data_IF_471788867062
#
_entry.id   IF_471788867062
#
_cell.length_a   1.000
_cell.length_b   1.000
_cell.length_c   1.000
_cell.angle_alpha   90.00
_cell.angle_beta   90.00
_cell.angle_gamma   90.00
#
_symmetry.space_group_name_H-M   'P 1'
#
loop_
_entity.id
_entity.type
_entity.pdbx_description
1 polymer ?
#
# COMPACT_ATOMS: atom_id res chain seq x y z
N UNK A 1 10.60 -2.26 15.62
CA UNK A 1 10.28 -3.28 15.57
C UNK A 1 8.83 -4.02 16.31
N UNK A 2 8.16 -3.21 15.98
CA UNK A 2 6.86 -3.77 16.72
C UNK A 2 6.21 -4.56 15.73
N UNK A 3 6.62 -4.81 14.86
CA UNK A 3 5.97 -5.88 13.44
C UNK A 3 6.29 -7.34 13.68
N UNK A 4 7.82 -7.48 14.26
CA UNK A 4 8.14 -8.96 14.27
C UNK A 4 7.42 -9.58 15.57
N UNK A 5 6.24 -9.43 16.51
CA UNK A 5 6.12 -10.47 17.20
C UNK A 5 4.84 -10.58 17.46
N UNK A 6 3.32 -9.52 16.76
CA UNK A 6 2.46 -9.83 16.70
C UNK A 6 1.70 -10.28 15.91
N UNK A 7 0.93 -11.51 16.00
CA UNK A 7 -0.48 -11.93 15.15
C UNK A 7 -1.50 -11.40 14.78
N UNK A 8 -2.08 -11.37 14.40
CA UNK A 8 -3.41 -10.77 13.60
C UNK A 8 -4.43 -10.76 14.87
N UNK A 9 -4.15 -12.06 16.21
CA UNK A 9 -4.91 -12.08 17.23
C UNK A 9 -4.98 -11.32 18.00
N UNK A 10 -3.39 -10.25 18.39
CA UNK A 10 -2.95 -9.80 19.18
C UNK A 10 -2.94 -8.51 18.53
N UNK A 11 -2.96 -7.88 17.86
CA UNK A 11 -3.21 -6.73 16.48
C UNK A 11 -4.76 -6.38 17.00
N UNK A 12 -5.99 -7.37 16.84
CA UNK A 12 -6.84 -7.42 17.18
C UNK A 12 -7.75 -7.19 18.36
N UNK A 13 -7.10 -7.74 19.66
CA UNK A 13 -7.35 -7.37 20.58
C UNK A 13 -6.72 -6.38 21.12
N UNK A 14 -5.85 -5.69 20.94
CA UNK A 14 -5.13 -4.80 21.46
C UNK A 14 -5.77 -3.49 20.99
N UNK A 15 -5.99 -3.72 19.65
CA UNK A 15 -6.79 -2.28 18.76
C UNK A 15 -8.34 -2.26 19.24
N UNK A 16 -8.97 -3.32 19.78
CA UNK A 16 -10.18 -3.49 20.49
C UNK A 16 -10.29 -2.58 21.50
N UNK A 17 -9.34 -3.29 22.20
CA UNK A 17 -8.98 -2.74 24.14
C UNK A 17 -8.89 -1.63 24.07
N UNK A 18 -8.07 -1.11 23.22
CA UNK A 18 -7.43 -0.02 23.56
C UNK A 18 -8.90 1.09 23.04
N UNK A 19 -9.16 1.10 21.52
CA UNK A 19 -9.82 1.77 21.18
C UNK A 19 -11.37 2.28 22.33
N UNK A 20 -11.74 1.28 22.98
CA UNK A 20 -12.72 1.42 24.13
C UNK A 20 -12.30 2.38 24.78
N UNK A 21 -11.30 3.13 25.50
CA UNK A 21 -11.07 3.94 26.58
C UNK A 21 -10.84 4.95 25.42
N UNK A 22 -10.54 5.12 24.39
CA UNK A 22 -10.10 6.49 23.18
C UNK A 22 -11.48 6.57 23.04
N UNK A 23 -12.21 5.99 22.63
CA UNK A 23 -13.81 6.20 22.14
C UNK A 23 -14.48 6.91 23.77
N UNK A 24 -14.37 6.03 24.93
CA UNK A 24 -15.01 6.72 25.91
C UNK A 24 -14.98 8.13 26.28
N UNK A 25 -13.53 8.19 25.94
CA UNK A 25 -12.64 9.77 26.23
C UNK A 25 -13.10 10.76 25.14
N UNK A 26 -13.09 10.64 23.94
CA UNK A 26 -13.48 11.37 22.99
C UNK A 26 -14.72 11.86 22.49
N UNK A 27 -15.41 10.29 22.93
CA UNK A 27 -16.89 10.71 22.65
C UNK A 27 -17.66 11.02 21.15
N UNK A 28 -16.58 10.36 20.01
CA UNK A 28 -17.07 11.35 18.50
C UNK A 28 -18.35 11.01 18.40
N UNK A 29 -19.08 11.80 17.53
CA UNK A 29 -20.29 11.42 16.35
C UNK A 29 -20.13 10.48 15.54
N UNK A 30 -18.97 9.89 14.68
CA UNK A 30 -18.54 9.25 14.07
C UNK A 30 -17.52 8.49 14.14
N UNK A 31 -16.88 7.53 13.76
CA UNK A 31 -15.66 6.91 13.76
C UNK A 31 -15.55 6.58 12.12
N UNK A 32 -14.65 7.32 11.64
CA UNK A 32 -14.09 6.86 10.31
C UNK A 32 -12.75 5.66 10.28
N UNK A 33 -12.99 4.85 9.22
CA UNK A 33 -12.43 3.68 8.98
C UNK A 33 -12.41 3.90 7.99
N UNK A 34 -10.76 3.47 7.18
CA UNK A 34 -9.97 3.59 5.96
C UNK A 34 -9.54 2.03 5.81
N UNK A 35 -10.02 1.52 4.18
CA UNK A 35 -10.03 0.32 3.93
C UNK A 35 -10.25 -0.78 4.53
N UNK A 36 -8.98 -1.64 4.31
CA UNK A 36 -9.44 -3.42 5.10
C UNK A 36 -8.54 -4.23 5.49
N UNK A 37 -7.39 -2.83 6.74
CA UNK A 37 -7.25 -3.86 7.70
C UNK A 37 -7.80 -4.22 8.96
N UNK A 38 -6.70 -5.35 9.23
CA UNK A 38 -7.27 -5.60 10.95
C UNK A 38 -7.55 -4.62 11.71
N UNK A 39 -6.84 -3.46 11.94
CA UNK A 39 -6.77 -1.92 12.44
C UNK A 39 -8.09 -1.61 11.89
N UNK A 40 -8.55 -1.26 11.08
CA UNK A 40 -9.86 -1.03 10.35
C UNK A 40 -11.10 -1.59 10.88
N UNK A 41 -11.09 -2.69 10.99
CA UNK A 41 -12.02 -3.79 11.26
C UNK A 41 -12.18 -3.74 12.80
N UNK A 42 -11.21 -3.67 13.16
CA UNK A 42 -11.00 -3.71 14.88
C UNK A 42 -11.82 -2.16 15.82
N UNK A 43 -11.41 -1.76 14.85
CA UNK A 43 -11.59 -0.16 15.53
C UNK A 43 -13.05 0.13 15.39
N UNK A 44 -13.80 -0.81 14.17
CA UNK A 44 -14.93 -0.30 13.87
C UNK A 44 -15.91 -1.37 14.61
N UNK A 45 -15.15 -2.02 14.78
CA UNK A 45 -15.91 -2.98 15.87
C UNK A 45 -16.27 -2.31 17.27
N UNK A 46 -14.97 -1.55 17.90
CA UNK A 46 -14.68 -0.93 19.07
C UNK A 46 -16.45 -0.04 19.06
N UNK A 47 -16.18 0.73 17.91
CA UNK A 47 -16.85 1.69 17.71
C UNK A 47 -18.65 1.05 17.94
N UNK A 48 -18.59 0.52 17.34
CA UNK A 48 -20.24 -0.58 17.39
C UNK A 48 -21.11 -0.94 18.65
N UNK A 49 -19.89 -1.30 19.74
CA UNK A 49 -19.95 -1.79 20.99
C UNK A 49 -20.29 -0.72 21.47
N UNK A 50 -20.19 0.62 21.44
CA UNK A 50 -20.37 1.93 21.77
C UNK A 50 -21.01 2.52 21.37
N UNK A 51 -22.31 1.73 20.34
CA UNK A 51 -23.42 2.50 19.88
C UNK A 51 -22.61 3.54 19.03
N UNK A 52 -21.42 4.18 18.74
CA UNK A 52 -20.88 4.76 17.78
C UNK A 52 -21.15 4.66 16.22
N UNK A 53 -22.06 5.68 15.20
CA UNK A 53 -21.93 5.39 13.85
C UNK A 53 -20.93 5.29 13.08
N UNK A 54 -20.19 4.14 12.10
CA UNK A 54 -19.11 4.04 11.59
C UNK A 54 -19.36 4.61 10.11
N UNK A 55 -17.95 5.54 9.91
CA UNK A 55 -17.75 5.56 8.20
C UNK A 55 -16.91 4.99 7.71
N UNK A 56 -16.94 4.28 6.58
CA UNK A 56 -15.82 3.00 6.12
C UNK A 56 -15.75 3.86 4.77
N UNK A 57 -14.39 4.48 4.76
CA UNK A 57 -13.90 4.99 3.16
C UNK A 57 -13.40 3.95 2.70
N UNK A 58 -13.14 3.85 1.14
CA UNK A 58 -12.26 2.66 0.49
C UNK A 58 -13.75 1.22 0.29
N UNK A 59 -14.90 1.71 0.86
CA UNK A 59 -15.81 0.71 0.92
C UNK A 59 -16.55 0.00 -0.46
N UNK A 60 -16.49 -1.22 -0.48
CA UNK A 60 -17.12 -2.37 -1.64
C UNK A 60 -16.19 -2.80 -2.09
N UNK A 61 -14.98 -2.70 -2.53
CA UNK A 61 -14.41 -3.28 -2.86
C UNK A 61 -14.13 -5.43 -2.23
N UNK A 62 -14.17 -6.27 -3.68
CA UNK A 62 -14.29 -7.45 -3.25
C UNK A 62 -14.06 -8.27 -4.43
N UNK A 63 -13.31 -8.82 -3.95
CA UNK A 63 -12.78 -10.50 -4.85
C UNK A 63 -13.81 -11.42 -4.43
N UNK A 64 -14.31 -11.57 -3.59
CA UNK A 64 -15.45 -12.79 -3.29
C UNK A 64 -14.63 -14.31 -2.83
N UNK A 65 -13.28 -14.05 -2.88
CA UNK A 65 -12.64 -15.24 -2.49
C UNK A 65 -12.64 -14.93 -0.58
N UNK A 66 -12.80 -15.27 0.45
CA UNK A 66 -12.47 -14.33 1.83
C UNK A 66 -11.14 -14.99 2.21
N UNK A 67 -10.09 -15.76 1.51
CA UNK A 67 -9.44 -16.16 1.29
C UNK A 67 -8.01 -15.19 0.49
N UNK A 68 -8.05 -14.40 -0.14
CA UNK A 68 -7.49 -14.10 -1.36
C UNK A 68 -8.16 -12.29 -1.36
N UNK A 69 -7.58 -11.78 -1.14
CA UNK A 69 -6.25 -11.46 -0.20
C UNK A 69 -7.01 -12.07 1.45
N UNK A 70 -6.19 -12.17 2.03
CA UNK A 70 -6.28 -12.30 3.08
C UNK A 70 -5.09 -11.55 4.59
N UNK A 71 -6.18 -11.06 5.16
CA UNK A 71 -7.60 -10.85 5.66
C UNK A 71 -8.17 -9.94 5.36
N UNK A 72 -7.84 -9.30 4.38
CA UNK A 72 -8.25 -8.02 3.34
C UNK A 72 -10.40 -8.60 3.31
N UNK A 73 -9.91 -9.21 2.48
CA UNK A 73 -11.51 -9.61 2.20
C UNK A 73 -12.23 -9.82 3.19
N UNK A 74 -12.18 -10.88 3.80
CA UNK A 74 -12.72 -11.23 5.23
C UNK A 74 -13.38 -9.41 6.40
N UNK A 75 -12.01 -8.78 6.28
CA UNK A 75 -12.06 -7.75 6.90
C UNK A 75 -13.38 -6.54 6.24
N UNK A 76 -12.59 -6.46 4.51
CA UNK A 76 -14.11 -5.85 3.96
C UNK A 76 -15.59 -6.03 4.40
N UNK A 77 -16.01 -7.75 3.90
CA UNK A 77 -17.27 -7.74 4.66
C UNK A 77 -17.71 -7.95 5.83
N UNK A 78 -16.91 -8.01 7.10
CA UNK A 78 -17.17 -7.61 8.52
C UNK A 78 -17.03 -6.18 8.75
N UNK A 79 -16.37 -4.80 8.12
CA UNK A 79 -16.49 -3.40 8.20
C UNK A 79 -17.65 -3.10 7.28
N UNK A 80 -18.06 -3.71 6.16
CA UNK A 80 -19.49 -3.03 5.59
C UNK A 80 -20.53 -3.56 6.66
N UNK A 81 -20.41 -4.88 6.68
CA UNK A 81 -22.01 -4.45 7.81
C UNK A 81 -21.91 -3.86 9.06
N UNK A 82 -20.83 -3.40 9.51
CA UNK A 82 -20.69 -2.57 10.98
C UNK A 82 -20.82 -1.54 10.69
N UNK A 83 -20.66 -1.00 9.65
CA UNK A 83 -20.54 0.89 8.94
C UNK A 83 -21.91 0.65 8.49
N UNK A 84 -22.11 2.59 9.07
CA UNK A 84 -23.30 2.63 8.58
C UNK A 84 -23.41 4.06 7.09
N UNK A 85 -22.14 4.03 6.80
CA UNK A 85 -22.07 4.81 5.85
C UNK A 85 -20.93 4.35 5.03
N UNK A 86 -21.22 4.72 3.97
CA UNK A 86 -20.51 3.78 2.99
C UNK A 86 -19.79 4.74 1.81
N UNK A 87 -18.19 5.06 1.86
CA UNK A 87 -17.74 5.41 0.82
C UNK A 87 -16.95 5.06 -0.52
N UNK A 88 -17.62 4.79 -1.54
CA UNK A 88 -16.94 3.52 -1.94
C UNK A 88 -16.32 4.44 -3.29
N UNK A 89 -15.04 3.67 -4.02
CA UNK A 89 -14.18 4.32 -4.90
C UNK A 89 -14.94 4.37 -6.41
N UNK A 90 -15.49 3.33 -6.60
CA UNK A 90 -16.19 3.35 -7.70
C UNK A 90 -17.62 3.06 -7.34
N UNK A 91 -18.12 2.78 -8.98
CA UNK A 91 -19.46 2.43 -9.29
C UNK A 91 -19.68 0.51 -8.61
N UNK A 92 -18.50 -0.07 -9.23
CA UNK A 92 -19.09 -1.16 -8.72
C UNK A 92 -18.42 -1.79 -7.42
N UNK A 93 -17.71 -0.91 -6.98
CA UNK A 93 -17.97 -1.33 -5.25
C UNK A 93 -19.25 -0.64 -4.93
N UNK A 94 -19.69 0.01 -4.94
CA UNK A 94 -21.45 0.39 -4.64
C UNK A 94 -21.82 -0.57 -5.33
N UNK A 95 -21.90 -1.16 -6.07
CA UNK A 95 -22.93 -2.72 -6.63
C UNK A 95 -22.94 -3.28 -5.84
N UNK A 96 -21.75 -3.52 -5.64
CA UNK A 96 -21.27 -5.35 -4.48
C UNK A 96 -21.63 -4.71 -3.14
N UNK A 97 -21.99 -3.42 -2.38
CA UNK A 97 -22.62 -3.33 -1.28
C UNK A 97 -24.16 -3.08 -1.86
N UNK A 98 -24.82 -3.05 -2.54
CA UNK A 98 -26.17 -3.70 -2.96
C UNK A 98 -26.31 -4.44 -2.86
N UNK A 99 -25.54 -5.39 -3.70
CA UNK A 99 -25.93 -6.60 -4.14
C UNK A 99 -25.90 -7.78 -2.68
N UNK A 100 -24.76 -6.96 -1.59
CA UNK A 100 -24.82 -7.67 -0.05
C UNK A 100 -26.02 -7.09 0.47
N UNK A 101 -26.90 -6.43 0.21
CA UNK A 101 -27.93 -5.66 1.07
C UNK A 101 -27.79 -4.49 1.50
N UNK A 102 -26.62 -3.74 1.34
CA UNK A 102 -26.91 -2.24 1.79
C UNK A 102 -27.71 -1.25 1.56
N UNK A 103 -28.55 -0.56 1.82
CA UNK A 103 -29.50 0.11 1.28
C UNK A 103 -28.54 1.46 0.33
N UNK A 104 -29.14 1.75 -0.75
CA UNK A 104 -28.50 2.83 -1.17
C UNK A 104 -27.67 3.82 -1.22
N UNK A 105 -29.23 4.41 -0.35
CA UNK A 105 -29.02 5.53 0.20
C UNK A 105 -27.92 6.14 1.75
N UNK A 106 -27.58 4.76 1.62
CA UNK A 106 -26.07 4.83 2.80
C UNK A 106 -24.71 4.54 1.80
N UNK A 107 -24.61 4.63 0.31
CA UNK A 107 -23.08 4.73 -0.17
C UNK A 107 -23.58 6.03 -0.99
N UNK A 108 -22.27 6.38 -1.04
CA UNK A 108 -21.75 7.45 -1.71
C UNK A 108 -20.50 6.95 -2.43
N UNK A 109 -20.70 7.25 -3.77
CA UNK A 109 -19.22 7.56 -5.08
C UNK A 109 -18.48 8.30 -4.57
N UNK A 110 -17.05 8.18 -3.86
CA UNK A 110 -16.65 8.98 -4.02
C UNK A 110 -15.21 9.41 -4.56
N UNK A 111 -15.02 8.29 -5.61
CA UNK A 111 -13.69 7.95 -5.89
C UNK A 111 -12.42 7.42 -4.60
N UNK A 112 -11.23 6.98 -6.00
CA UNK A 112 -9.86 7.18 -5.13
C UNK A 112 -9.79 7.67 -4.33
N UNK A 113 -9.39 8.05 -3.21
CA UNK A 113 -8.70 9.03 -2.21
C UNK A 113 -7.19 8.96 -2.07
N UNK A 114 -6.85 7.73 -2.21
CA UNK A 114 -5.35 7.75 -2.43
C UNK A 114 -4.72 8.70 -3.75
N UNK A 115 -5.57 8.68 -5.03
CA UNK A 115 -5.47 9.33 -5.66
C UNK A 115 -5.20 10.64 -5.66
N UNK A 116 -6.11 11.37 -5.01
CA UNK A 116 -5.96 12.63 -4.72
C UNK A 116 -4.99 12.85 -3.37
N UNK A 117 -4.56 12.19 -2.87
CA UNK A 117 -3.42 11.99 -1.88
C UNK A 117 -2.12 12.22 -2.46
N UNK A 118 -2.03 11.23 -3.91
CA UNK A 118 -0.98 11.14 -4.67
C UNK A 118 -0.50 12.33 -5.05
N UNK A 119 -1.36 13.31 -5.52
CA UNK A 119 -2.10 14.34 -6.33
C UNK A 119 -0.89 15.81 -5.70
N UNK A 120 -1.91 16.14 -4.30
CA UNK A 120 -1.64 16.33 -3.63
C UNK A 120 0.11 16.56 -2.41
N UNK A 121 0.38 15.33 -3.06
CA UNK A 121 1.93 15.10 -2.93
C UNK A 121 2.95 15.57 -3.33
N UNK A 122 2.72 15.28 -4.77
CA UNK A 122 3.00 15.80 -5.93
C UNK A 122 3.46 17.11 -6.08
N UNK A 123 1.73 17.92 -6.00
CA UNK A 123 2.12 19.19 -6.16
C UNK A 123 2.75 20.13 -5.02
N UNK A 124 3.29 19.33 -3.94
CA UNK A 124 3.68 19.79 -2.31
C UNK A 124 5.59 19.60 -3.12
N UNK A 125 6.07 18.42 -3.50
CA UNK A 125 7.62 18.54 -3.99
C UNK A 125 7.38 19.05 -5.25
N UNK A 126 6.77 19.79 -6.35
CA UNK A 126 7.13 20.39 -6.94
C UNK A 126 6.85 22.14 -7.19
N UNK A 127 6.38 22.37 -5.29
CA UNK A 127 5.85 23.77 -5.07
C UNK A 127 7.43 23.97 -4.20
N UNK A 128 7.95 22.98 -3.47
CA UNK A 128 8.64 23.33 -2.57
C UNK A 128 10.31 22.42 -3.18
N UNK A 129 11.52 23.38 -3.24
CA UNK A 129 12.63 22.99 -3.83
C UNK A 129 13.69 22.81 -2.77
N UNK A 130 13.75 22.93 -1.98
CA UNK A 130 14.39 22.28 -0.38
C UNK A 130 13.88 20.81 -0.13
N UNK A 131 12.53 20.33 -0.60
CA UNK A 131 12.11 19.04 -0.34
C UNK A 131 12.59 18.54 -1.38
N UNK A 132 12.46 18.98 -2.83
CA UNK A 132 13.04 18.05 -3.93
C UNK A 132 14.45 17.85 -4.00
N UNK A 133 15.33 18.52 -2.92
CA UNK A 133 16.55 18.63 -2.73
C UNK A 133 16.76 17.56 -1.78
N UNK A 134 15.86 17.90 -1.29
CA UNK A 134 16.15 16.21 0.10
C UNK A 134 15.85 15.22 -0.11
N UNK A 135 14.59 14.89 -1.14
CA UNK A 135 14.25 13.44 -1.66
C UNK A 135 15.35 12.82 -2.30
N UNK A 136 16.13 14.19 -3.72
CA UNK A 136 17.39 13.62 -4.14
C UNK A 136 18.39 13.02 -3.17
N UNK A 137 18.79 13.68 -2.44
CA UNK A 137 19.66 13.03 -1.31
C UNK A 137 19.34 12.35 -0.66
N UNK A 138 18.08 11.69 -0.04
CA UNK A 138 17.77 10.57 0.50
C UNK A 138 17.47 9.76 -0.27
N UNK A 139 16.95 9.21 -1.76
CA UNK A 139 17.32 8.23 -2.80
C UNK A 139 18.60 8.01 -2.88
N UNK A 140 19.63 8.65 -3.64
CA UNK A 140 21.23 8.67 -3.66
C UNK A 140 21.41 7.99 -1.77
N UNK A 141 21.05 7.88 -0.81
CA UNK A 141 21.64 7.47 0.55
C UNK A 141 21.00 5.92 0.21
N UNK A 142 19.72 6.18 0.00
CA UNK A 142 19.27 4.21 -0.23
C UNK A 142 19.92 3.73 -1.34
N UNK A 143 20.61 4.01 -2.08
CA UNK A 143 21.11 3.62 -3.55
C UNK A 143 20.48 3.99 -4.98
N UNK A 144 19.58 4.63 -4.73
CA UNK A 144 19.57 5.33 -6.43
C UNK A 144 19.77 6.73 -6.48
N UNK A 145 20.56 7.00 -7.41
CA UNK A 145 21.17 8.66 -8.06
C UNK A 145 19.95 9.19 -8.80
N UNK A 146 18.70 9.87 -8.30
CA UNK A 146 17.61 10.47 -9.64
C UNK A 146 17.65 11.08 -10.67
N UNK A 147 19.23 11.98 -10.52
CA UNK A 147 19.97 12.89 -11.49
C UNK A 147 20.48 12.19 -12.88
N UNK A 148 20.76 10.39 -12.44
CA UNK A 148 21.04 9.53 -14.11
C UNK A 148 19.95 9.77 -14.79
N UNK A 149 18.03 10.12 -14.42
CA UNK A 149 17.67 10.71 -15.41
C UNK A 149 17.46 11.78 -16.16
N UNK A 150 17.93 13.02 -15.72
CA UNK A 150 18.41 14.58 -16.10
C UNK A 150 19.25 13.87 -17.47
N UNK A 151 19.56 13.16 -17.90
CA UNK A 151 20.03 13.05 -19.82
C UNK A 151 18.91 12.70 -20.75
N UNK A 152 17.64 11.97 -20.07
CA UNK A 152 16.50 11.32 -20.66
C UNK A 152 16.27 10.27 -20.61
N UNK A 153 17.58 9.81 -19.92
CA UNK A 153 17.34 8.31 -19.34
C UNK A 153 15.98 7.88 -18.59
N UNK A 154 15.37 6.52 -18.72
CA UNK A 154 13.91 5.97 -18.83
C UNK A 154 14.34 5.38 -17.36
N UNK A 155 13.29 5.42 -16.52
CA UNK A 155 13.60 4.79 -15.09
C UNK A 155 11.44 3.38 -15.17
N UNK A 156 11.90 2.30 -14.74
CA UNK A 156 10.69 1.25 -14.25
C UNK A 156 11.11 1.04 -12.46
N UNK A 157 10.18 1.52 -12.04
CA UNK A 157 9.77 1.51 -10.94
C UNK A 157 9.21 0.10 -10.74
N UNK A 158 10.03 -0.59 -9.27
CA UNK A 158 9.23 -2.19 -9.22
C UNK A 158 8.75 -1.86 -8.40
N UNK A 159 7.72 -2.89 -7.73
CA UNK A 159 6.76 -2.75 -6.44
C UNK A 159 6.25 -4.33 -6.09
N UNK A 160 6.83 -5.22 -6.76
CA UNK A 160 6.30 -6.49 -6.93
C UNK A 160 6.56 -7.02 -5.28
N UNK A 161 6.11 -7.55 -4.52
CA UNK A 161 6.18 -7.92 -3.21
C UNK A 161 5.10 -8.89 -2.59
N UNK A 162 3.72 -9.00 -3.05
CA UNK A 162 2.89 -9.61 -2.73
C UNK A 162 3.04 -10.90 -1.97
N UNK A 163 1.86 -11.58 -1.27
CA UNK A 163 2.40 -12.83 -0.45
C UNK A 163 2.02 -13.87 -1.49
N UNK A 164 0.96 -13.40 -2.03
CA UNK A 164 0.61 -14.62 -3.08
C UNK A 164 1.05 -14.83 -4.40
N UNK A 165 2.40 -14.17 -4.30
CA UNK A 165 3.21 -14.15 -5.75
C UNK A 165 4.72 -15.06 -4.78
N UNK A 166 4.70 -15.40 -3.68
CA UNK A 166 5.80 -16.52 -3.25
C UNK A 166 5.74 -17.40 -3.53
N UNK A 167 7.31 -17.60 -3.63
CA UNK A 167 7.84 -19.43 -4.46
C UNK A 167 7.98 -18.99 -5.97
N UNK A 168 7.48 -19.78 -6.91
CA UNK A 168 7.95 -20.22 -7.98
C UNK A 168 7.87 -18.92 -8.73
N UNK A 169 6.73 -18.22 -8.83
CA UNK A 169 6.25 -16.78 -9.40
C UNK A 169 6.83 -15.81 -9.29
N UNK A 170 7.75 -15.95 -7.67
CA UNK A 170 8.18 -14.60 -7.52
C UNK A 170 9.86 -14.77 -8.29
N UNK A 171 10.39 -16.15 -7.88
CA UNK A 171 11.80 -16.31 -8.84
C UNK A 171 10.93 -16.27 -10.45
N UNK A 172 10.08 -16.53 -10.98
CA UNK A 172 9.90 -16.48 -12.41
C UNK A 172 9.84 -14.32 -12.79
N UNK A 173 9.19 -13.78 -11.86
CA UNK A 173 9.22 -12.34 -11.83
C UNK A 173 10.52 -11.39 -11.74
N UNK A 174 11.54 -12.82 -10.85
CA UNK A 174 12.79 -11.66 -10.87
C UNK A 174 13.67 -12.31 -11.92
N UNK A 175 13.41 -13.52 -12.13
CA UNK A 175 14.05 -13.71 -13.68
C UNK A 175 13.75 -12.85 -14.98
N UNK A 176 12.84 -12.48 -15.18
CA UNK A 176 12.01 -11.63 -16.48
C UNK A 176 12.27 -10.09 -16.04
N UNK A 177 12.88 -9.90 -14.88
CA UNK A 177 13.33 -8.25 -14.51
C UNK A 177 14.64 -8.53 -14.98
N UNK A 178 15.64 -9.74 -14.48
CA UNK A 178 17.06 -9.76 -15.05
C UNK A 178 17.12 -9.57 -16.52
N UNK A 179 16.16 -10.57 -17.18
CA UNK A 179 15.99 -10.47 -18.82
C UNK A 179 16.12 -8.60 -19.22
N UNK A 180 15.00 -8.39 -18.58
CA UNK A 180 14.93 -7.16 -19.30
C UNK A 180 15.98 -6.21 -18.67
N UNK A 181 16.61 -6.04 -17.69
CA UNK A 181 17.50 -5.57 -17.47
C UNK A 181 19.01 -5.62 -18.61
N UNK A 182 19.22 -6.75 -19.31
CA UNK A 182 19.92 -6.87 -20.16
C UNK A 182 19.61 -6.18 -21.39
N UNK A 183 18.07 -6.53 -21.78
CA UNK A 183 17.47 -6.05 -23.18
C UNK A 183 17.55 -4.54 -22.96
N UNK A 184 17.70 -4.26 -22.52
CA UNK A 184 17.17 -2.32 -22.35
C UNK A 184 18.48 -1.78 -21.42
N UNK A 185 19.56 -1.92 -21.89
CA UNK A 185 20.70 -1.19 -20.71
C UNK A 185 20.78 0.52 -20.39
N UNK A 186 19.93 0.96 -21.41
CA UNK A 186 19.38 2.58 -20.87
C UNK A 186 18.20 3.10 -20.23
N UNK A 187 17.79 1.90 -19.51
CA UNK A 187 16.52 1.81 -19.07
C UNK A 187 17.07 1.00 -17.18
N UNK A 188 16.50 2.53 -16.29
CA UNK A 188 16.77 1.97 -14.99
C UNK A 188 15.92 1.21 -14.47
N UNK A 189 16.11 0.38 -14.12
CA UNK A 189 15.02 -0.61 -12.95
C UNK A 189 15.34 -0.48 -11.52
N UNK A 190 14.87 0.13 -10.85
CA UNK A 190 14.83 0.60 -9.70
C UNK A 190 13.47 -0.27 -8.76
N UNK A 191 14.09 -1.00 -7.57
CA UNK A 191 13.44 -1.83 -6.69
C UNK A 191 13.28 -1.78 -5.36
N UNK A 192 12.73 -0.98 -4.82
CA UNK A 192 12.47 -0.96 -3.58
C UNK A 192 12.39 -2.58 -2.90
N UNK A 193 13.29 -2.68 -1.87
CA UNK A 193 13.26 -4.09 -2.01
C UNK A 193 12.35 -4.37 0.19
N UNK A 194 11.25 -4.71 -0.04
CA UNK A 194 10.66 -4.97 1.79
C UNK A 194 11.46 -5.86 2.17
N UNK A 195 12.18 -5.71 3.93
CA UNK A 195 12.96 -6.22 4.54
C UNK A 195 12.34 -7.75 5.20
N UNK A 196 11.20 -8.34 4.42
CA UNK A 196 10.72 -9.53 4.32
C UNK A 196 12.18 -10.58 3.64
N UNK A 197 12.19 -11.44 4.94
CA UNK A 197 13.40 -12.60 3.92
C UNK A 197 12.46 -13.38 2.66
N UNK A 198 11.65 -13.28 2.90
CA UNK A 198 10.42 -14.06 1.65
C UNK A 198 10.69 -13.52 0.18
N UNK A 199 10.88 -11.86 1.00
CA UNK A 199 11.30 -10.80 -1.03
C UNK A 199 12.77 -11.29 -1.24
N UNK A 200 13.73 -11.03 -0.06
CA UNK A 200 15.28 -10.65 -0.51
C UNK A 200 15.98 -12.36 -0.71
N UNK A 201 15.92 -13.10 -0.25
CA UNK A 201 16.25 -14.53 -0.42
C UNK A 201 15.94 -15.10 -1.51
N UNK A 202 14.92 -14.91 -2.42
CA UNK A 202 14.38 -15.09 -4.00
C UNK A 202 15.61 -14.32 -5.17
N UNK A 203 15.10 -13.21 -4.54
CA UNK A 203 16.15 -12.05 -5.06
C UNK A 203 17.56 -12.03 -5.39
N UNK A 204 18.64 -12.64 -4.08
CA UNK A 204 19.66 -13.50 -4.10
C UNK A 204 20.15 -14.82 -4.87
N UNK A 205 18.53 -15.15 -4.89
CA UNK A 205 18.81 -16.71 -5.79
C UNK A 205 19.00 -16.32 -6.96
N UNK A 206 18.45 -15.43 -7.21
CA UNK A 206 18.67 -15.03 -9.14
C UNK A 206 19.83 -14.40 -9.30
N UNK A 207 20.07 -13.15 -8.50
CA UNK A 207 21.01 -12.24 -8.96
C UNK A 207 22.27 -12.34 -7.96
N UNK A 208 21.95 -13.42 -7.42
CA UNK A 208 23.92 -13.12 -6.55
C UNK A 208 23.61 -12.58 -5.08
N UNK A 209 24.66 -12.81 -4.47
CA UNK A 209 24.76 -12.10 -3.33
C UNK A 209 25.30 -10.93 -3.43
N UNK A 210 25.60 -10.38 -4.53
CA UNK A 210 25.90 -9.20 -4.84
C UNK A 210 25.32 -8.63 -5.56
N UNK A 211 24.34 -7.43 -5.27
CA UNK A 211 23.08 -6.76 -6.27
C UNK A 211 23.92 -5.40 -6.53
N UNK A 212 24.87 -5.22 -6.21
CA UNK A 212 25.28 -3.95 -6.73
C UNK A 212 26.12 -4.28 -8.04
N UNK A 213 26.06 -5.53 -8.37
CA UNK A 213 26.94 -5.76 -10.18
C UNK A 213 26.14 -5.45 -10.95
N UNK A 214 25.41 -4.90 -11.27
CA UNK A 214 23.80 -4.51 -12.29
C UNK A 214 23.65 -2.69 -12.46
N UNK A 215 24.41 -2.47 -13.71
CA UNK A 215 24.63 -1.29 -14.40
C UNK A 215 23.36 -0.35 -14.05
N UNK A 216 22.17 -1.11 -14.46
CA UNK A 216 20.91 -0.46 -14.31
C UNK A 216 19.80 -0.86 -13.69
N UNK A 217 20.27 -1.72 -13.07
CA UNK A 217 19.10 -2.71 -11.66
C UNK A 217 19.54 -2.18 -10.40
N UNK A 218 18.41 -1.35 -9.26
CA UNK A 218 19.10 -0.94 -8.36
C UNK A 218 18.33 -1.33 -7.15
N UNK A 219 18.76 -2.49 -6.54
CA UNK A 219 17.45 -2.72 -4.81
C UNK A 219 18.38 -1.69 -4.26
N UNK A 220 17.39 -0.96 -4.05
CA UNK A 220 17.43 -0.21 -2.90
C UNK A 220 16.50 0.01 -1.33
N UNK A 221 16.60 0.08 -0.46
CA UNK A 221 16.18 0.02 1.01
C UNK A 221 14.73 0.38 0.83
N UNK A 222 13.94 0.03 1.53
CA UNK A 222 12.44 0.18 1.53
C UNK A 222 12.11 1.97 1.78
N UNK A 223 11.33 2.64 1.41
CA UNK A 223 11.19 4.38 1.35
C UNK A 223 9.86 4.52 2.07
N UNK A 224 10.05 5.57 2.60
CA UNK A 224 8.95 6.57 3.13
C UNK A 224 8.04 6.85 1.84
N UNK A 225 6.67 7.25 2.93
CA UNK A 225 5.77 7.76 1.42
C UNK A 225 6.31 8.77 0.58
N UNK A 226 6.97 9.84 1.04
CA UNK A 226 7.25 10.87 -0.38
C UNK A 226 8.52 10.69 -1.05
N UNK A 227 9.36 10.05 -0.72
CA UNK A 227 10.46 9.02 -1.60
C UNK A 227 9.38 8.57 -2.57
N UNK A 228 8.73 7.52 -2.12
CA UNK A 228 8.21 6.51 -2.74
C UNK A 228 7.40 7.25 -3.95
N UNK A 229 6.23 8.10 -3.41
CA UNK A 229 5.94 9.06 -4.53
C UNK A 229 6.44 9.76 -5.41
N UNK A 230 7.68 10.37 -5.33
CA UNK A 230 8.48 10.71 -5.89
C UNK A 230 9.14 10.67 -6.94
N UNK A 231 9.76 8.74 -6.79
CA UNK A 231 10.36 7.59 -7.69
C UNK A 231 9.08 7.44 -8.51
N UNK A 232 7.91 7.52 -7.85
CA UNK A 232 6.44 7.11 -8.72
C UNK A 232 6.24 8.31 -10.16
N UNK A 233 6.33 9.39 -9.79
CA UNK A 233 5.83 10.30 -10.37
C UNK A 233 7.13 10.39 -11.92
N UNK A 234 8.48 10.15 -11.62
CA UNK A 234 9.67 10.16 -12.15
C UNK A 234 9.64 8.90 -13.03
N UNK A 235 9.34 7.88 -12.50
CA UNK A 235 8.99 6.41 -13.60
C UNK A 235 8.43 6.89 -14.58
N UNK A 236 8.45 6.23 -15.85
CA UNK A 236 8.20 5.84 -16.81
C UNK A 236 6.89 4.73 -17.08
N UNK A 237 6.86 3.87 -15.98
CA UNK A 237 6.46 2.77 -15.89
C UNK A 237 6.82 2.30 -14.45
N UNK A 238 5.21 2.11 -13.44
CA UNK A 238 5.59 1.20 -12.45
C UNK A 238 4.66 0.06 -12.55
#
# INVERSE_FOLDING_TARGET
DVYKRQDLYDVTARVLTGMRDVLKEAQPDVVFVHGDTTTSTAAALAAFYQQIPVAHVEAGLRTRNIYSPWPEEMNRQLTGRIAGFHFSPTVLSRQNLIDEGIADNRITVTGNTVIDALYVVVEKIKREVELDETLREKLKEVGYDVTRLEDGRKMVLITGHRRENFGDGFIHMCTAIKDLTQKYPDVDFVYPMHLNPNVRKPIHEVFGENLDNFENLFFIEPLQYLEFVYLMEKSTIV
#
